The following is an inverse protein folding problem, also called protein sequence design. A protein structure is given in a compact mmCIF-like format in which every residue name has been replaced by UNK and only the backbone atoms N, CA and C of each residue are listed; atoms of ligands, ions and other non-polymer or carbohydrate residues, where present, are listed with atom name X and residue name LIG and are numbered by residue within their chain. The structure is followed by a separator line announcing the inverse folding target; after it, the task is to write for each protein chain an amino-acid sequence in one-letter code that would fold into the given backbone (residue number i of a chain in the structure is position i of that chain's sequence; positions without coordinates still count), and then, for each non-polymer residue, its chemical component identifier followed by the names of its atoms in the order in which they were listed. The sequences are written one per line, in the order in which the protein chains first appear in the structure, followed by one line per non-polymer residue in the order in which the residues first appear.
data_IF_600192890019
#
_entry.id   IF_600192890019
#
_cell.length_a   1.000
_cell.length_b   1.000
_cell.length_c   1.000
_cell.angle_alpha   90.00
_cell.angle_beta   90.00
_cell.angle_gamma   90.00
#
_symmetry.space_group_name_H-M   'P 1'
#
loop_
_entity.id
_entity.type
_entity.pdbx_description
1 polymer ?
#
# COMPACT_ATOMS: atom_id res chain seq x y z
N UNK A 1 28.16 -16.99 9.74
CA UNK A 1 27.16 -18.19 9.20
C UNK A 1 27.09 -16.90 7.44
N UNK A 2 27.53 -17.92 6.52
CA UNK A 2 27.33 -17.46 5.15
C UNK A 2 25.70 -17.98 4.82
N UNK A 3 24.98 -16.33 5.04
CA UNK A 3 23.48 -16.98 4.32
C UNK A 3 24.08 -16.87 3.03
N UNK A 4 24.11 -18.10 2.44
CA UNK A 4 23.38 -17.82 0.50
C UNK A 4 22.26 -16.91 0.42
N UNK A 5 22.24 -15.90 -0.03
CA UNK A 5 21.41 -14.66 -0.16
C UNK A 5 20.62 -15.53 -1.20
N UNK A 6 19.66 -15.99 -0.67
CA UNK A 6 18.62 -16.79 -1.93
C UNK A 6 17.76 -15.79 -2.57
N UNK A 7 18.00 -14.86 -3.37
CA UNK A 7 17.62 -13.42 -4.25
C UNK A 7 16.05 -13.82 -4.51
N UNK A 8 15.18 -15.43 -4.73
CA UNK A 8 13.93 -15.13 -4.84
C UNK A 8 12.91 -14.75 -3.40
N UNK A 9 13.96 -15.51 -2.42
CA UNK A 9 13.12 -15.49 -0.87
C UNK A 9 13.60 -14.24 -0.72
N UNK A 10 14.31 -13.18 -0.83
CA UNK A 10 14.32 -11.72 -0.85
C UNK A 10 13.24 -11.08 -1.32
N UNK A 11 12.75 -11.39 -2.86
CA UNK A 11 12.09 -10.73 -4.24
C UNK A 11 10.50 -11.15 -3.27
N UNK A 12 10.59 -12.26 -2.99
CA UNK A 12 9.33 -12.70 -2.25
C UNK A 12 8.76 -11.62 -0.68
N UNK A 13 10.09 -11.56 -0.02
CA UNK A 13 9.92 -10.96 0.84
C UNK A 13 9.49 -9.70 0.66
N UNK A 14 10.23 -8.97 0.03
CA UNK A 14 10.19 -7.61 -0.25
C UNK A 14 8.23 -7.59 -0.58
N UNK A 15 7.61 -8.36 -1.77
CA UNK A 15 6.95 -8.10 -2.24
C UNK A 15 5.83 -8.51 -1.02
N UNK A 16 5.67 -9.16 0.03
CA UNK A 16 5.05 -9.73 1.04
C UNK A 16 4.80 -8.68 1.71
N UNK A 17 6.06 -8.05 2.36
CA UNK A 17 5.86 -6.99 3.12
C UNK A 17 5.62 -5.83 2.72
N UNK A 18 5.74 -5.53 1.28
CA UNK A 18 4.96 -4.78 0.56
C UNK A 18 3.60 -4.18 0.80
N UNK A 19 2.65 -5.59 0.19
CA UNK A 19 1.22 -5.84 0.62
C UNK A 19 0.88 -5.57 1.89
N UNK A 20 1.76 -6.01 2.95
CA UNK A 20 1.16 -6.08 4.44
C UNK A 20 0.98 -4.89 4.66
N UNK A 21 2.73 -3.95 4.40
CA UNK A 21 2.75 -2.70 5.29
C UNK A 21 1.56 -1.85 4.11
N UNK A 22 1.18 -2.07 3.16
CA UNK A 22 -0.15 -1.21 2.18
C UNK A 22 -1.48 -1.36 3.04
N UNK A 23 -1.81 -2.81 3.29
CA UNK A 23 -2.78 -3.16 3.87
C UNK A 23 -2.97 -2.81 5.63
N UNK A 24 -1.98 -2.26 6.04
CA UNK A 24 -1.71 -1.58 7.29
C UNK A 24 -2.07 -0.25 7.32
N UNK A 25 -1.59 0.18 6.18
CA UNK A 25 -1.52 1.89 6.16
C UNK A 25 -2.74 2.12 5.69
N UNK A 26 -3.42 1.72 4.59
CA UNK A 26 -4.54 1.67 4.22
C UNK A 26 -6.16 1.67 5.48
N UNK A 27 -5.26 0.25 6.40
CA UNK A 27 -6.55 0.40 7.72
C UNK A 27 -6.24 1.46 8.71
N UNK A 28 -5.25 2.22 8.63
CA UNK A 28 -5.08 3.29 9.72
C UNK A 28 -5.06 4.36 9.01
N UNK A 29 -5.16 4.44 7.69
CA UNK A 29 -5.63 5.70 6.71
C UNK A 29 -7.35 5.70 6.94
N UNK A 30 -7.73 4.58 7.07
CA UNK A 30 -9.53 4.11 7.02
C UNK A 30 -10.03 4.59 8.53
N UNK A 31 -9.28 4.29 9.06
CA UNK A 31 -9.49 4.52 10.80
C UNK A 31 -9.77 6.17 11.46
N UNK A 32 -8.29 6.84 10.80
CA UNK A 32 -8.13 8.25 10.77
C UNK A 32 -9.42 9.07 10.26
N UNK A 33 -9.55 9.06 9.02
CA UNK A 33 -10.48 9.29 8.10
C UNK A 33 -11.83 9.41 8.75
N UNK A 34 -12.31 8.22 8.65
CA UNK A 34 -13.50 7.92 9.26
C UNK A 34 -13.74 8.03 10.58
N UNK A 35 -12.83 8.75 11.72
CA UNK A 35 -12.70 9.61 13.13
C UNK A 35 -12.66 10.54 12.81
N UNK A 36 -12.09 11.43 11.62
CA UNK A 36 -12.64 13.06 11.18
C UNK A 36 -13.46 12.92 10.93
N UNK A 37 -14.43 12.31 10.68
CA UNK A 37 -16.05 12.25 9.64
C UNK A 37 -15.25 12.56 8.73
N UNK A 38 -14.53 12.64 7.74
CA UNK A 38 -13.93 12.79 6.49
C UNK A 38 -14.35 11.74 4.94
N UNK A 39 -14.57 10.37 6.03
CA UNK A 39 -15.68 9.65 4.92
C UNK A 39 -16.77 9.72 4.95
N UNK A 40 -17.83 9.98 3.67
CA UNK A 40 -19.21 9.96 3.47
C UNK A 40 -19.86 8.81 4.66
N UNK A 41 -21.20 8.53 4.94
CA UNK A 41 -21.29 7.59 5.71
C UNK A 41 -21.98 6.76 4.74
N UNK A 42 -21.62 5.32 4.83
CA UNK A 42 -21.96 3.78 4.41
C UNK A 42 -20.50 3.71 3.80
N UNK A 43 -19.10 4.28 3.55
CA UNK A 43 -18.30 3.64 2.38
C UNK A 43 -17.95 2.91 3.48
N UNK A 44 -17.29 1.78 3.21
CA UNK A 44 -16.40 0.58 3.70
C UNK A 44 -14.75 0.79 3.91
N UNK A 45 -13.92 0.19 3.52
CA UNK A 45 -12.51 0.60 3.49
C UNK A 45 -12.45 0.27 2.34
N UNK A 46 -13.20 -0.22 1.27
CA UNK A 46 -12.98 -0.57 0.17
C UNK A 46 -12.43 0.49 -0.93
N UNK A 47 -13.20 1.66 -0.80
CA UNK A 47 -13.53 2.85 -1.61
C UNK A 47 -11.91 3.46 -1.50
N UNK A 48 -11.16 3.57 0.26
CA UNK A 48 -10.30 4.20 0.73
C UNK A 48 -9.16 3.80 0.25
N UNK A 49 -9.38 2.00 0.26
CA UNK A 49 -8.12 1.33 -0.52
C UNK A 49 -8.25 1.59 -1.95
N UNK A 50 -9.43 1.53 -2.96
CA UNK A 50 -8.91 1.88 -4.32
C UNK A 50 -8.63 3.23 -4.50
N UNK A 51 -9.00 4.35 -3.72
CA UNK A 51 -7.78 5.99 -4.06
C UNK A 51 -6.19 5.41 -4.08
N UNK A 52 -5.74 4.84 -2.84
CA UNK A 52 -4.69 4.43 -2.28
C UNK A 52 -4.13 3.71 -3.49
N UNK A 53 -4.25 2.57 -4.29
CA UNK A 53 -3.91 1.83 -5.11
C UNK A 53 -3.68 2.59 -6.15
N UNK A 54 -5.13 3.69 -6.62
CA UNK A 54 -4.83 5.08 -7.58
C UNK A 54 -3.27 5.84 -7.70
N UNK A 55 -3.38 6.34 -6.15
CA UNK A 55 -2.15 7.20 -5.66
C UNK A 55 -0.58 6.26 -5.92
N UNK A 56 -1.01 4.69 -5.40
CA UNK A 56 0.35 3.78 -5.76
C UNK A 56 0.58 4.03 -7.48
N UNK A 57 -0.18 3.64 -8.28
CA UNK A 57 -0.21 3.49 -9.19
C UNK A 57 0.52 4.68 -10.21
N UNK A 58 -0.47 5.98 -10.11
CA UNK A 58 -0.14 7.31 -10.57
C UNK A 58 1.44 7.75 -10.39
N UNK A 59 1.91 7.54 -9.02
CA UNK A 59 3.61 7.31 -8.75
C UNK A 59 4.31 6.81 -9.54
N UNK A 60 4.13 5.60 -9.35
CA UNK A 60 4.78 4.45 -10.41
C UNK A 60 4.86 4.59 -11.88
N UNK A 61 3.69 5.33 -12.56
CA UNK A 61 3.62 6.01 -13.65
C UNK A 61 4.64 7.13 -13.91
N UNK A 62 4.56 8.04 -12.96
CA UNK A 62 5.18 9.38 -13.15
C UNK A 62 6.46 9.14 -13.11
N UNK A 63 7.13 7.82 -11.79
CA UNK A 63 8.37 7.76 -11.82
C UNK A 63 9.15 7.03 -13.24
N UNK A 64 8.31 6.32 -14.27
CA UNK A 64 8.34 5.95 -15.00
C UNK A 64 8.89 7.06 -16.18
N UNK A 65 7.88 7.63 -16.02
CA UNK A 65 8.12 8.80 -17.05
C UNK A 65 8.50 10.43 -16.97
N UNK A 66 9.64 10.32 -15.44
CA UNK A 66 10.31 11.55 -15.34
C UNK A 66 11.69 11.24 -14.62
N UNK A 67 11.61 10.11 -14.89
CA UNK A 67 13.16 9.20 -14.25
C UNK A 67 13.39 8.35 -15.16
#
# INVERSE_FOLDING_TARGET
MIFEQNKEVEKFGEKVGFIFSYLLFTTILYGVLSFLNKIPSGWSVLPVAAITIGIVLVGGILMKVLG
#
